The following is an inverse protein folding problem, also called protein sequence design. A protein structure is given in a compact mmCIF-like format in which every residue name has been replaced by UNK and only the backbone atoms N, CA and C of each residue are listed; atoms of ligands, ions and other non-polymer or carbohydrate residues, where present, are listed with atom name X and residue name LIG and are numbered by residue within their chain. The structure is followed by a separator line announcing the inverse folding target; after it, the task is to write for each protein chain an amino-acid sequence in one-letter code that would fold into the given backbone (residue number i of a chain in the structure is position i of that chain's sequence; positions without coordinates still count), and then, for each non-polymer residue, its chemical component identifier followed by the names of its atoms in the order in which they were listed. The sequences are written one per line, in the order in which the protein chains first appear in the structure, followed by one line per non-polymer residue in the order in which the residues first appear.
data_IF_901576238306
#
_entry.id   IF_901576238306
#
_cell.length_a   1.000
_cell.length_b   1.000
_cell.length_c   1.000
_cell.angle_alpha   90.00
_cell.angle_beta   90.00
_cell.angle_gamma   90.00
#
_symmetry.space_group_name_H-M   'P 1'
#
loop_
_entity.id
_entity.type
_entity.pdbx_description
1 polymer ?
#
# COMPACT_ATOMS: atom_id res chain seq x y z
N UNK A 1 -26.09 -11.89 4.67
CA UNK A 1 -25.14 -11.47 4.02
C UNK A 1 -24.88 -11.53 4.89
N UNK A 2 -24.85 -12.10 5.49
CA UNK A 2 -24.65 -11.72 5.60
C UNK A 2 -24.50 -10.94 5.58
N UNK A 3 -25.43 -11.00 5.94
CA UNK A 3 -24.94 -9.89 6.34
C UNK A 3 -23.47 -9.88 5.99
N UNK A 4 -23.63 -10.08 5.44
CA UNK A 4 -22.20 -9.52 4.58
C UNK A 4 -21.66 -8.21 4.70
N UNK A 5 -20.66 -8.05 6.25
CA UNK A 5 -20.12 -6.56 6.85
C UNK A 5 -19.71 -5.77 5.83
N UNK A 6 -18.96 -6.39 4.61
CA UNK A 6 -18.39 -5.83 3.75
C UNK A 6 -19.24 -5.22 2.92
N UNK A 7 -20.44 -5.46 2.65
CA UNK A 7 -21.39 -4.49 1.93
C UNK A 7 -22.09 -3.38 2.61
N UNK A 8 -21.91 -3.29 3.76
CA UNK A 8 -22.48 -2.40 4.85
C UNK A 8 -21.34 -1.58 5.35
N UNK A 9 -20.34 -2.14 4.64
CA UNK A 9 -18.69 -1.21 5.21
C UNK A 9 -19.40 0.58 4.77
N UNK A 10 -18.78 1.45 5.33
CA UNK A 10 -18.56 2.87 4.90
C UNK A 10 -16.90 2.78 4.30
N UNK A 11 -16.16 2.06 4.68
CA UNK A 11 -15.00 2.21 4.52
C UNK A 11 -14.09 0.55 4.55
N UNK A 12 -13.23 -0.03 3.81
CA UNK A 12 -12.56 -0.87 3.45
C UNK A 12 -10.95 -0.30 3.40
N UNK A 13 -10.47 -1.25 4.38
CA UNK A 13 -8.94 -1.31 4.77
C UNK A 13 -8.08 -2.99 4.18
N UNK A 14 -7.84 -3.01 3.28
CA UNK A 14 -6.45 -4.17 3.12
C UNK A 14 -5.08 -3.54 3.65
N UNK A 15 -4.43 -4.36 4.27
CA UNK A 15 -2.93 -4.66 4.84
C UNK A 15 -2.28 -6.23 3.69
N UNK A 16 -1.14 -5.46 3.42
CA UNK A 16 -0.09 -6.84 2.92
C UNK A 16 1.14 -6.29 3.59
N UNK A 17 1.59 -7.62 3.95
CA UNK A 17 3.00 -7.53 4.54
C UNK A 17 3.69 -8.81 3.65
N UNK A 18 4.88 -8.00 3.22
CA UNK A 18 6.09 -8.85 2.77
C UNK A 18 7.46 -8.95 2.88
N UNK A 19 7.93 -10.17 3.07
CA UNK A 19 9.45 -10.25 2.66
C UNK A 19 9.92 -10.48 1.46
N UNK A 20 11.18 -10.66 1.74
CA UNK A 20 12.43 -10.63 0.36
C UNK A 20 11.92 -9.97 -0.29
N UNK A 21 11.88 -8.39 -0.47
CA UNK A 21 11.69 -6.96 -0.85
C UNK A 21 12.87 -7.08 -1.10
N UNK A 22 13.89 -7.30 -2.16
CA UNK A 22 14.99 -6.78 -2.63
C UNK A 22 15.40 -6.34 -3.94
N UNK A 23 14.17 -4.77 -4.70
CA UNK A 23 14.60 -4.77 -5.92
C UNK A 23 15.51 -4.41 -6.14
N UNK A 24 16.46 -4.53 -7.62
CA UNK A 24 17.73 -4.12 -7.58
C UNK A 24 17.55 -2.76 -8.53
N UNK A 25 17.07 -2.05 -7.33
CA UNK A 25 16.56 -0.38 -8.28
C UNK A 25 17.53 0.49 -7.41
N UNK A 26 18.27 1.70 -7.98
CA UNK A 26 18.64 2.52 -7.51
C UNK A 26 17.94 3.47 -6.21
N UNK A 27 16.66 3.30 -6.55
CA UNK A 27 16.01 4.59 -5.90
C UNK A 27 14.81 3.79 -5.29
N UNK A 28 14.46 3.12 -4.67
CA UNK A 28 13.81 2.05 -4.62
C UNK A 28 12.53 2.96 -4.27
N UNK A 29 12.98 3.64 -2.95
CA UNK A 29 11.63 4.71 -2.44
C UNK A 29 10.83 5.40 -3.29
N UNK A 30 11.93 6.22 -4.40
CA UNK A 30 11.17 7.36 -4.98
C UNK A 30 10.39 6.43 -6.10
N UNK A 31 10.50 5.02 -6.39
CA UNK A 31 10.31 3.74 -7.52
C UNK A 31 8.62 3.70 -6.82
N UNK A 32 8.79 3.20 -5.21
CA UNK A 32 7.55 2.74 -4.70
C UNK A 32 6.25 3.87 -5.00
N UNK A 33 7.14 5.16 -4.63
CA UNK A 33 5.85 6.66 -4.59
C UNK A 33 5.18 6.79 -6.12
N UNK A 34 6.42 6.69 -6.79
CA UNK A 34 5.65 6.86 -8.31
C UNK A 34 4.73 5.67 -8.63
N UNK A 35 5.13 4.80 -8.24
CA UNK A 35 4.28 3.11 -8.34
C UNK A 35 2.56 3.26 -7.65
N UNK A 36 3.08 3.90 -6.62
CA UNK A 36 2.04 4.22 -5.97
C UNK A 36 0.91 5.35 -6.38
N UNK A 37 1.53 6.61 -6.77
CA UNK A 37 1.07 7.59 -7.81
C UNK A 37 0.38 6.98 -8.81
N UNK A 38 1.00 6.09 -9.69
CA UNK A 38 0.44 5.81 -11.16
C UNK A 38 -1.12 5.12 -10.92
N UNK A 39 -0.54 4.06 -9.82
CA UNK A 39 -1.99 2.93 -9.30
C UNK A 39 -3.09 3.78 -9.08
N UNK A 40 -2.99 5.15 -8.32
CA UNK A 40 -3.95 5.63 -7.64
C UNK A 40 -4.42 6.42 -8.70
N UNK A 41 -3.82 7.32 -9.75
CA UNK A 41 -4.01 7.31 -10.79
C UNK A 41 -4.96 6.71 -11.43
N UNK A 42 -4.68 5.57 -11.82
CA UNK A 42 -5.54 4.75 -12.96
C UNK A 42 -6.87 4.09 -12.23
N UNK A 43 -6.87 4.47 -10.84
CA UNK A 43 -8.12 4.24 -10.12
C UNK A 43 -9.48 5.34 -10.40
N UNK A 44 -10.14 5.07 -9.73
CA UNK A 44 -11.55 5.86 -9.17
C UNK A 44 -11.45 7.41 -8.62
N UNK A 45 -9.85 6.64 -7.44
CA UNK A 45 -9.32 7.78 -6.74
C UNK A 45 -9.14 8.65 -6.91
N UNK A 46 -9.18 10.22 -5.96
CA UNK A 46 -8.60 11.15 -6.53
C UNK A 46 -7.32 11.30 -5.80
N UNK A 47 -6.11 11.83 -6.26
CA UNK A 47 -4.90 12.51 -4.90
C UNK A 47 -4.95 13.11 -4.88
N UNK A 48 -4.82 13.37 -3.58
CA UNK A 48 -5.05 14.70 -3.29
C UNK A 48 -3.53 15.31 -2.62
N UNK A 49 -2.87 14.05 -2.13
CA UNK A 49 -1.01 14.64 -1.90
C UNK A 49 -0.32 13.28 -1.75
N UNK A 50 0.84 13.39 -2.17
CA UNK A 50 1.77 12.73 -2.00
C UNK A 50 3.39 12.76 -1.17
N UNK A 51 4.18 12.01 -0.42
CA UNK A 51 4.87 12.22 0.36
C UNK A 51 5.53 10.77 0.13
N UNK A 52 6.67 11.33 0.66
CA UNK A 52 7.92 10.00 1.19
C UNK A 52 8.72 10.82 1.63
N UNK A 53 9.41 9.51 2.84
CA UNK A 53 10.36 9.80 3.82
C UNK A 53 11.24 8.75 3.90
N UNK A 54 12.30 9.09 3.51
CA UNK A 54 13.66 8.43 3.36
C UNK A 54 15.03 8.10 4.62
N UNK A 55 14.66 6.80 5.20
CA UNK A 55 15.97 6.68 6.43
C UNK A 55 17.07 6.23 5.87
N UNK A 56 18.02 6.79 6.22
CA UNK A 56 19.55 6.38 5.98
C UNK A 56 20.43 5.46 6.92
N UNK A 57 19.53 5.15 8.26
CA UNK A 57 19.74 4.42 9.37
C UNK A 57 20.49 4.48 10.77
N UNK A 58 20.51 6.54 10.42
CA UNK A 58 21.39 7.45 11.60
C UNK A 58 19.93 7.14 13.20
N UNK A 59 19.14 7.56 12.74
CA UNK A 59 18.23 7.30 13.79
C UNK A 59 16.53 6.45 13.64
N UNK A 60 16.74 5.71 12.27
CA UNK A 60 15.68 5.10 12.08
C UNK A 60 16.50 4.25 10.85
N UNK A 61 15.56 2.64 11.52
CA UNK A 61 16.26 1.15 10.56
C UNK A 61 16.17 1.90 9.01
N UNK A 62 17.29 1.87 8.19
CA UNK A 62 17.52 2.19 6.50
C UNK A 62 15.92 2.13 6.14
N UNK A 63 15.40 2.50 4.66
CA UNK A 63 14.07 2.41 4.51
C UNK A 63 13.41 3.39 4.24
N UNK A 64 11.91 3.60 4.04
CA UNK A 64 11.54 4.35 3.73
C UNK A 64 9.88 4.20 3.86
N UNK A 65 9.10 5.40 4.29
CA UNK A 65 7.61 6.11 4.82
C UNK A 65 7.30 6.07 3.14
N UNK A 66 6.32 5.93 3.33
CA UNK A 66 5.00 6.29 1.53
C UNK A 66 4.08 6.45 1.72
N UNK A 67 3.17 7.91 1.50
CA UNK A 67 2.03 7.99 1.51
C UNK A 67 1.43 8.54 0.17
N UNK A 68 0.57 8.25 0.11
CA UNK A 68 -0.50 8.81 -0.77
C UNK A 68 -1.92 8.91 -0.39
N UNK A 69 -2.29 10.32 -0.37
CA UNK A 69 -3.20 10.61 0.19
C UNK A 69 -4.44 10.61 -0.89
N UNK A 70 -6.25 10.03 -0.66
CA UNK A 70 -6.94 9.99 -1.78
C UNK A 70 -8.30 10.67 -1.29
N UNK A 71 -8.89 12.54 -1.21
CA UNK A 71 -9.81 12.37 -0.39
C UNK A 71 -9.93 11.82 1.26
N UNK A 72 -10.77 11.45 1.46
CA UNK A 72 -11.09 10.50 2.34
C UNK A 72 -9.93 9.34 2.68
N UNK A 73 -9.43 8.64 1.78
CA UNK A 73 -8.16 7.52 1.87
C UNK A 73 -7.56 7.87 1.51
N UNK A 74 -6.40 6.47 1.84
CA UNK A 74 -4.86 6.79 1.54
C UNK A 74 -4.28 5.33 1.17
N UNK A 75 -3.24 5.54 0.70
CA UNK A 75 -2.29 4.50 0.32
C UNK A 75 -1.03 4.86 1.08
N UNK A 76 -0.50 3.59 1.40
CA UNK A 76 0.51 3.97 2.68
C UNK A 76 1.68 2.81 2.57
N UNK A 77 2.74 2.91 2.38
CA UNK A 77 4.33 1.52 2.04
C UNK A 77 5.00 2.09 3.37
N UNK A 78 5.29 1.26 3.67
CA UNK A 78 6.74 1.12 4.47
C UNK A 78 7.48 0.28 4.72
N UNK A 79 8.84 0.24 4.43
CA UNK A 79 10.20 -0.93 4.17
C UNK A 79 11.26 -0.80 5.48
N UNK A 80 11.80 -1.60 5.18
CA UNK A 80 13.16 -1.87 5.57
C UNK A 80 13.93 -2.35 5.49
N UNK A 81 14.86 -1.71 4.57
CA UNK A 81 15.42 -1.84 3.31
C UNK A 81 16.24 -3.62 3.62
N UNK A 82 17.41 -3.00 4.86
CA UNK A 82 17.95 -4.81 5.45
C UNK A 82 17.52 -5.28 5.44
N UNK A 83 16.07 -5.84 6.05
CA UNK A 83 15.39 -6.83 6.40
C UNK A 83 14.51 -7.32 4.97
N UNK A 84 14.28 -6.91 3.71
CA UNK A 84 13.80 -6.97 2.98
C UNK A 84 12.18 -7.18 3.39
N UNK A 85 11.33 -6.29 3.89
CA UNK A 85 10.38 -5.98 4.74
C UNK A 85 9.80 -5.04 3.72
N UNK A 86 8.58 -5.16 3.60
CA UNK A 86 7.66 -3.65 2.98
C UNK A 86 6.01 -4.17 3.54
N UNK A 87 6.01 -3.33 4.06
CA UNK A 87 3.88 -3.23 4.13
C UNK A 87 3.23 -2.42 3.64
N UNK A 88 2.42 -2.53 3.04
CA UNK A 88 1.43 -1.95 2.11
C UNK A 88 -0.40 -1.71 2.90
N UNK A 89 -0.70 -0.61 3.23
CA UNK A 89 -2.28 -0.73 3.71
C UNK A 89 -2.91 0.55 2.82
N UNK A 90 -3.97 -0.34 2.18
CA UNK A 90 -4.89 0.52 1.68
C UNK A 90 -6.35 0.88 2.50
N UNK A 91 -6.72 2.66 2.43
CA UNK A 91 -8.22 2.35 3.13
C UNK A 91 -8.72 3.42 2.19
N UNK A 92 -9.90 2.91 1.90
CA UNK A 92 -10.68 3.54 1.14
C UNK A 92 -12.07 3.49 1.41
N UNK A 93 -13.10 4.73 1.04
CA UNK A 93 -14.36 5.00 0.97
C UNK A 93 -15.56 5.18 -0.06
N UNK A 94 -16.20 5.00 0.03
CA UNK A 94 -16.92 5.08 -1.07
C UNK A 94 -16.79 3.82 -2.31
N UNK A 95 -16.66 4.30 -3.52
CA UNK A 95 -16.87 3.31 -4.69
C UNK A 95 -15.30 2.62 -4.98
N UNK A 96 -14.20 3.26 -4.30
CA UNK A 96 -13.29 2.73 -4.76
C UNK A 96 -12.77 1.47 -4.43
N UNK A 97 -12.30 0.57 -4.90
CA UNK A 97 -12.15 -0.43 -4.73
C UNK A 97 -10.37 -0.67 -4.05
N UNK A 98 -10.31 -1.03 -2.94
CA UNK A 98 -9.03 -0.88 -2.25
C UNK A 98 -8.16 -2.40 -2.91
N UNK A 99 -8.75 -3.65 -2.83
CA UNK A 99 -8.35 -4.75 -3.24
C UNK A 99 -7.61 -4.47 -4.99
N UNK A 100 -8.59 -3.69 -5.46
CA UNK A 100 -7.43 -3.35 -6.76
C UNK A 100 -6.44 -2.93 -6.91
N UNK A 101 -6.49 -1.95 -5.87
CA UNK A 101 -5.02 -0.77 -5.84
C UNK A 101 -4.30 -1.88 -5.07
N UNK A 102 -4.14 -2.74 -4.13
CA UNK A 102 -3.49 -3.36 -3.64
C UNK A 102 -3.12 -4.69 -4.66
N UNK A 103 -3.84 -5.37 -5.45
CA UNK A 103 -3.62 -6.23 -6.75
C UNK A 103 -2.55 -5.64 -7.59
N UNK A 104 -2.61 -5.02 -8.03
CA UNK A 104 -2.00 -3.75 -8.83
C UNK A 104 -0.33 -3.12 -8.27
N UNK A 105 -0.25 -3.10 -7.34
CA UNK A 105 0.95 -2.30 -6.22
C UNK A 105 1.60 -4.37 -6.28
N UNK A 106 0.81 -5.10 -5.84
CA UNK A 106 1.62 -6.63 -5.99
C UNK A 106 2.08 -7.16 -7.33
N UNK A 107 1.27 -6.68 -8.40
CA UNK A 107 2.10 -7.50 -9.73
C UNK A 107 3.52 -6.63 -9.81
N UNK A 108 3.29 -5.23 -9.90
CA UNK A 108 4.60 -4.33 -10.22
C UNK A 108 5.78 -5.02 -9.13
N UNK A 109 5.47 -4.99 -7.62
CA UNK A 109 6.68 -5.12 -7.07
C UNK A 109 7.22 -6.43 -6.83
N UNK A 110 6.40 -7.52 -7.26
CA UNK A 110 6.58 -8.95 -7.64
C UNK A 110 7.33 -9.04 -9.00
N UNK A 111 7.16 -8.49 -9.77
CA UNK A 111 7.88 -8.36 -11.11
C UNK A 111 9.84 -7.37 -10.53
N UNK A 112 9.29 -6.40 -9.90
CA UNK A 112 10.49 -5.41 -9.64
C UNK A 112 10.92 -6.54 -8.50
N UNK A 113 10.59 -7.34 -7.69
CA UNK A 113 11.51 -8.15 -6.97
C UNK A 113 10.92 -9.75 -6.81
N UNK A 114 11.54 -10.37 -7.94
CA UNK A 114 10.46 -11.47 -7.83
C UNK A 114 11.22 -12.48 -6.78
N UNK A 115 11.88 -12.21 -5.50
CA UNK A 115 11.98 -13.65 -4.60
C UNK A 115 11.03 -12.66 -3.49
N UNK A 116 10.03 -11.86 -3.92
CA UNK A 116 9.35 -11.50 -2.85
C UNK A 116 8.38 -12.26 -2.46
N UNK A 117 8.04 -12.40 -1.36
CA UNK A 117 6.60 -13.36 -0.58
C UNK A 117 5.90 -12.42 0.17
N UNK A 118 4.02 -12.94 -0.41
CA UNK A 118 2.99 -12.25 0.35
C UNK A 118 3.01 -13.06 1.91
N UNK A 119 3.28 -12.15 2.93
CA UNK A 119 3.52 -12.94 4.58
C UNK A 119 2.29 -12.87 5.16
N UNK A 120 1.00 -11.78 4.70
CA UNK A 120 0.13 -11.37 5.27
C UNK A 120 -0.54 -10.89 4.48
N UNK A 121 -2.54 -10.68 4.09
CA UNK A 121 -3.08 -9.88 3.64
C UNK A 121 -4.30 -10.43 4.03
N UNK A 122 -4.56 -9.15 4.74
CA UNK A 122 -6.47 -9.10 4.95
C UNK A 122 -7.06 -7.92 4.78
N UNK A 123 -8.04 -8.15 5.01
CA UNK A 123 -9.09 -7.18 4.56
C UNK A 123 -10.15 -6.57 5.84
N UNK A 124 -10.24 -5.52 5.88
CA UNK A 124 -10.84 -5.03 7.24
C UNK A 124 -12.33 -4.34 6.70
N UNK A 125 -13.16 -5.01 7.28
CA UNK A 125 -14.61 -3.58 6.77
C UNK A 125 -14.60 -2.55 7.80
N UNK A 126 -14.54 -1.68 7.61
CA UNK A 126 -14.70 -0.19 8.67
C UNK A 126 -15.96 0.68 8.30
N UNK A 127 -16.27 1.22 9.97
CA UNK A 127 -17.96 1.98 10.16
C UNK A 127 -18.82 0.91 9.41
N UNK A 128 -19.13 -0.15 10.32
CA UNK A 128 -20.45 -0.98 9.88
C UNK A 128 -21.80 -0.45 10.26
N UNK A 129 -21.34 0.26 11.52
CA UNK A 129 -22.00 0.35 12.51
C UNK A 129 -22.37 2.06 12.36
N UNK A 130 -22.22 2.38 11.09
CA UNK A 130 -22.49 4.12 10.86
C UNK A 130 -23.76 4.48 10.63
#
# INVERSE_FOLDING_TARGET
SRGNSMTNAHGVHILADYTGFFPKLDNTGEWILSLMEKVVDESTANRVHSHIEEFDGTSSPPGFAAVVLLDESHLTAHCYSEKGWLSIDCFTCGSTNPGAIIDAMHSAIQEASPGIKLEKRKTEARFTNG
#
